data_IF_978095166963
#
_entry.id   IF_978095166963
#
_cell.length_a   1.000
_cell.length_b   1.000
_cell.length_c   1.000
_cell.angle_alpha   90.00
_cell.angle_beta   90.00
_cell.angle_gamma   90.00
#
_symmetry.space_group_name_H-M   'P 1'
#
loop_
_entity.id
_entity.type
_entity.pdbx_description
1 polymer ?
#
# COMPACT_ATOMS: atom_id res chain seq x y z
N UNK A 1 -1.38 -21.35 -5.75
CA UNK A 1 -1.69 -19.89 -4.58
C UNK A 1 -2.94 -19.46 -4.55
N UNK A 2 -3.56 -19.60 -3.52
CA UNK A 2 -5.31 -19.64 -3.01
C UNK A 2 -5.12 -17.54 -3.11
N UNK A 3 -5.76 -17.52 -4.56
CA UNK A 3 -6.36 -16.03 -4.17
C UNK A 3 -7.25 -16.05 -2.95
N UNK A 4 -7.22 -14.65 -2.49
CA UNK A 4 -7.44 -14.15 -1.62
C UNK A 4 -9.22 -13.60 -1.80
N UNK A 5 -10.24 -14.30 -1.04
CA UNK A 5 -11.14 -14.50 -2.03
C UNK A 5 -12.36 -12.90 -0.76
N UNK A 6 -11.90 -12.43 -0.50
CA UNK A 6 -12.37 -11.34 0.87
C UNK A 6 -10.94 -9.98 1.48
N UNK A 7 -11.67 -8.70 0.89
CA UNK A 7 -10.60 -7.64 1.52
C UNK A 7 -10.77 -6.83 2.68
N UNK A 8 -9.88 -7.19 3.33
CA UNK A 8 -10.02 -6.39 4.91
C UNK A 8 -9.43 -5.33 4.75
N UNK A 9 -10.93 -4.35 4.74
CA UNK A 9 -10.48 -3.19 4.77
C UNK A 9 -11.09 -1.91 5.76
N UNK A 10 -11.06 -3.33 7.41
CA UNK A 10 -11.79 -2.59 8.49
C UNK A 10 -10.47 -1.48 9.36
N UNK A 11 -9.68 -1.13 8.59
CA UNK A 11 -8.75 0.28 9.29
C UNK A 11 -9.73 1.26 8.69
N UNK A 12 -9.77 1.82 9.94
CA UNK A 12 -10.38 3.24 10.18
C UNK A 12 -9.80 4.64 8.42
N UNK A 13 -8.71 4.39 8.17
CA UNK A 13 -8.51 5.00 7.11
C UNK A 13 -8.94 4.70 5.71
N UNK A 14 -10.06 3.49 5.63
CA UNK A 14 -10.90 2.95 4.82
C UNK A 14 -12.17 3.92 4.90
N UNK A 15 -12.18 4.81 5.83
CA UNK A 15 -13.36 5.42 6.13
C UNK A 15 -13.46 6.88 5.81
N UNK A 16 -13.97 7.36 4.56
CA UNK A 16 -14.52 9.22 4.69
C UNK A 16 -15.83 9.42 5.36
N UNK A 17 -15.70 9.48 6.74
CA UNK A 17 -16.56 10.05 7.79
C UNK A 17 -17.44 11.44 6.93
N UNK A 18 -16.83 12.34 6.31
CA UNK A 18 -17.18 13.36 6.44
C UNK A 18 -18.05 13.76 4.49
N UNK A 19 -17.99 12.32 3.92
CA UNK A 19 -18.55 12.21 2.45
C UNK A 19 -18.61 10.96 2.00
N UNK A 20 -19.72 11.14 1.65
CA UNK A 20 -20.23 9.71 0.41
C UNK A 20 -19.85 10.44 -0.86
N UNK A 21 -19.18 9.40 -1.55
CA UNK A 21 -18.60 9.65 -3.10
C UNK A 21 -18.81 8.48 -3.94
N UNK A 22 -19.52 8.55 -5.35
CA UNK A 22 -20.07 7.35 -5.99
C UNK A 22 -18.91 6.11 -6.24
N UNK A 23 -19.54 5.07 -6.03
CA UNK A 23 -18.65 3.86 -6.09
C UNK A 23 -17.96 3.66 -7.75
N UNK A 24 -16.68 3.63 -7.91
CA UNK A 24 -16.19 3.46 -9.01
C UNK A 24 -17.02 2.68 -10.13
N UNK A 25 -16.96 1.67 -9.49
CA UNK A 25 -17.97 0.10 -10.37
C UNK A 25 -19.20 0.06 -10.06
N UNK A 26 -20.02 0.92 -9.06
CA UNK A 26 -21.48 0.63 -9.47
C UNK A 26 -21.86 2.02 -9.53
N UNK A 27 -21.52 3.39 -9.19
CA UNK A 27 -21.93 4.29 -9.55
C UNK A 27 -22.84 4.71 -7.79
N UNK A 28 -23.32 4.02 -6.68
CA UNK A 28 -23.92 4.26 -5.96
C UNK A 28 -22.88 4.49 -4.59
N UNK A 29 -23.25 5.64 -3.82
CA UNK A 29 -22.75 6.83 -2.72
C UNK A 29 -21.97 5.16 -1.73
N UNK A 30 -20.62 5.63 -1.58
CA UNK A 30 -20.22 4.82 -0.94
C UNK A 30 -19.41 5.88 0.40
N UNK A 31 -19.03 5.84 1.92
CA UNK A 31 -18.44 6.02 2.69
C UNK A 31 -16.96 5.60 2.28
N UNK A 32 -16.67 4.51 1.97
CA UNK A 32 -15.61 3.46 1.64
C UNK A 32 -14.70 4.10 0.44
N UNK A 33 -13.04 3.74 0.85
CA UNK A 33 -12.15 4.41 -0.31
C UNK A 33 -11.23 2.83 -0.12
N UNK A 34 -10.74 2.67 -1.44
CA UNK A 34 -9.59 1.67 -1.17
C UNK A 34 -8.40 1.93 -0.93
N UNK A 35 -6.90 1.46 -1.01
CA UNK A 35 -5.62 1.77 -0.60
C UNK A 35 -5.51 2.90 -1.17
N UNK A 36 -5.88 3.22 -2.58
CA UNK A 36 -5.65 4.01 -3.42
C UNK A 36 -6.66 5.54 -3.27
N UNK A 37 -7.29 5.49 -2.13
CA UNK A 37 -8.59 6.68 -2.10
C UNK A 37 -9.71 6.46 -3.01
N UNK A 38 -9.84 5.42 -3.89
CA UNK A 38 -10.48 5.43 -5.02
C UNK A 38 -12.09 4.70 -4.17
N UNK A 39 -13.36 5.34 -4.20
CA UNK A 39 -14.50 5.51 -3.68
C UNK A 39 -14.82 4.23 -4.61
N UNK A 40 -15.56 3.08 -3.53
CA UNK A 40 -15.49 1.84 -4.03
C UNK A 40 -16.29 0.68 -2.92
N UNK A 41 -17.20 0.45 -2.96
CA UNK A 41 -17.66 -0.78 -2.13
C UNK A 41 -16.58 -1.92 -1.39
N UNK A 42 -16.13 -2.14 -0.71
CA UNK A 42 -15.81 -3.28 -0.38
C UNK A 42 -15.96 -4.99 -1.27
N UNK A 43 -17.47 -4.96 -1.47
CA UNK A 43 -18.40 -6.46 -2.09
C UNK A 43 -18.07 -5.79 -3.88
N UNK A 44 -17.82 -4.78 -4.40
CA UNK A 44 -17.63 -4.28 -5.77
C UNK A 44 -16.37 -4.41 -5.84
N UNK A 45 -14.82 -4.22 -5.51
CA UNK A 45 -13.69 -4.12 -5.14
C UNK A 45 -13.48 -6.06 -5.35
N UNK A 46 -14.44 -6.64 -4.44
CA UNK A 46 -13.85 -8.46 -4.65
C UNK A 46 -14.73 -9.03 -5.41
N UNK A 47 -15.64 -8.54 -6.13
CA UNK A 47 -16.02 -9.03 -7.10
C UNK A 47 -15.12 -8.30 -8.42
N UNK A 48 -14.67 -7.22 -8.45
CA UNK A 48 -13.97 -7.22 -9.53
C UNK A 48 -12.78 -7.70 -8.92
N UNK A 49 -12.37 -7.81 -8.43
CA UNK A 49 -11.15 -9.04 -8.15
C UNK A 49 -11.16 -10.59 -8.70
N UNK A 50 -12.24 -11.22 -8.63
CA UNK A 50 -13.27 -12.22 -8.68
C UNK A 50 -12.84 -12.32 -10.28
N UNK A 51 -13.96 -11.48 -11.08
CA UNK A 51 -14.02 -11.13 -12.18
C UNK A 51 -12.96 -10.89 -13.24
N UNK A 52 -11.16 -10.58 -12.30
CA UNK A 52 -10.11 -10.04 -13.10
C UNK A 52 -8.90 -10.71 -12.76
N UNK A 53 -9.32 -11.92 -13.31
CA UNK A 53 -7.90 -12.81 -12.87
C UNK A 53 -6.75 -13.23 -13.70
N UNK A 54 -6.64 -12.14 -14.77
CA UNK A 54 -5.41 -12.00 -15.45
C UNK A 54 -5.03 -10.66 -14.67
N UNK A 55 -5.25 -9.36 -14.03
CA UNK A 55 -4.63 -8.95 -13.46
C UNK A 55 -3.70 -9.01 -12.82
N UNK A 56 -2.79 -8.10 -12.35
CA UNK A 56 -1.27 -8.16 -11.57
C UNK A 56 -1.82 -8.27 -10.10
N UNK A 57 -1.71 -9.60 -9.61
CA UNK A 57 -1.66 -9.69 -7.75
C UNK A 57 -0.79 -9.11 -6.98
N UNK A 58 -0.82 -8.54 -6.32
CA UNK A 58 -0.38 -8.38 -5.07
C UNK A 58 -0.05 -9.57 -3.82
N UNK A 59 1.12 -9.77 -3.52
CA UNK A 59 1.21 -10.81 -2.63
C UNK A 59 1.91 -9.64 -1.44
N UNK A 60 2.24 -10.67 -0.32
CA UNK A 60 2.68 -9.76 0.68
C UNK A 60 3.98 -9.94 0.34
N UNK A 61 5.26 -9.29 1.30
CA UNK A 61 6.64 -9.49 1.80
C UNK A 61 7.05 -10.96 1.83
N UNK A 62 7.79 -11.40 1.65
CA UNK A 62 8.24 -12.60 2.18
C UNK A 62 9.34 -12.14 3.61
N UNK A 63 8.48 -13.17 4.70
CA UNK A 63 8.64 -12.86 5.98
C UNK A 63 8.96 -14.44 6.63
N UNK A 64 10.38 -13.96 7.67
CA UNK A 64 11.00 -14.98 7.98
C UNK A 64 9.80 -16.49 8.42
N UNK A 65 9.45 -17.28 8.41
CA UNK A 65 8.26 -18.09 9.35
C UNK A 65 7.33 -17.91 8.44
N UNK A 66 6.84 -16.74 7.69
CA UNK A 66 5.53 -16.64 7.46
C UNK A 66 5.34 -16.88 5.85
N UNK A 67 4.17 -17.92 4.89
CA UNK A 67 4.05 -17.93 3.94
C UNK A 67 3.67 -16.93 3.01
N UNK A 68 4.16 -16.41 1.85
CA UNK A 68 3.76 -14.99 1.04
C UNK A 68 1.82 -15.83 1.00
N UNK A 69 1.15 -14.50 0.63
CA UNK A 69 0.37 -15.11 0.41
C UNK A 69 -0.19 -13.78 -0.24
N UNK A 70 -1.57 -14.12 -1.06
CA UNK A 70 -2.41 -13.03 -2.42
C UNK A 70 -2.91 -12.33 -1.58
N UNK A 71 -3.07 -10.73 -1.11
CA UNK A 71 -3.72 -9.81 -0.93
C UNK A 71 -4.72 -9.17 -1.60
N UNK A 72 -4.95 -9.62 -3.01
CA UNK A 72 -5.61 -9.19 -3.93
C UNK A 72 -4.86 -8.45 -5.41
N UNK A 73 -5.45 -7.74 -6.06
CA UNK A 73 -4.92 -6.89 -7.12
C UNK A 73 -4.44 -6.05 -6.90
N UNK A 74 -3.05 -5.20 -7.66
CA UNK A 74 -2.90 -3.58 -7.51
C UNK A 74 -3.99 -3.00 -7.13
N UNK A 75 -4.82 -2.87 -7.88
CA UNK A 75 -5.98 -1.60 -7.87
C UNK A 75 -6.53 -2.36 -6.81
N UNK A 76 -7.45 -3.21 -5.82
CA UNK A 76 -7.83 -3.43 -4.89
C UNK A 76 -7.15 -4.90 -4.04
N UNK A 77 -6.45 -4.13 -2.98
CA UNK A 77 -5.85 -5.23 -2.15
C UNK A 77 -6.13 -4.91 -0.73
N UNK A 78 -5.83 -6.30 0.04
CA UNK A 78 -5.71 -5.67 1.26
C UNK A 78 -4.34 -4.80 1.88
N UNK A 79 -4.17 -4.27 2.83
CA UNK A 79 -3.49 -3.10 3.35
C UNK A 79 -2.44 -4.17 3.80
N UNK A 80 -1.06 -4.50 3.17
CA UNK A 80 0.04 -5.72 3.67
C UNK A 80 -0.11 -5.25 5.30
N UNK A 81 0.44 -5.95 5.72
CA UNK A 81 0.79 -6.22 7.47
C UNK A 81 1.26 -4.52 7.97
N UNK A 82 0.12 -4.26 8.79
CA UNK A 82 -0.20 -2.85 8.73
C UNK A 82 1.59 -2.10 9.03
N UNK A 83 2.06 -1.49 7.97
CA UNK A 83 3.51 -0.79 7.52
C UNK A 83 3.16 0.25 8.17
N UNK A 84 3.40 0.53 9.08
CA UNK A 84 3.54 1.74 9.90
C UNK A 84 4.14 2.98 8.30
N UNK A 85 3.48 3.53 7.85
CA UNK A 85 3.78 4.46 6.64
C UNK A 85 5.21 5.34 7.39
N UNK A 86 6.07 5.00 6.72
CA UNK A 86 7.13 5.59 6.64
C UNK A 86 7.28 7.22 7.04
N UNK A 87 6.73 7.61 7.90
CA UNK A 87 6.71 9.17 7.95
C UNK A 87 7.73 9.80 6.87
N UNK A 88 7.72 9.95 5.82
CA UNK A 88 9.25 10.85 5.14
C UNK A 88 9.68 11.61 6.20
N UNK A 89 10.73 10.96 7.12
CA UNK A 89 11.84 11.81 7.62
C UNK A 89 11.79 12.75 6.58
N UNK A 90 12.08 14.14 6.98
CA UNK A 90 12.39 15.44 5.53
C UNK A 90 14.00 14.98 5.28
N UNK A 91 14.28 14.99 3.66
CA UNK A 91 15.49 14.43 3.63
C UNK A 91 15.83 15.70 3.69
N UNK A 92 16.85 15.49 4.59
CA UNK A 92 17.71 16.42 5.66
C UNK A 92 19.05 16.37 4.21
N UNK A 93 19.00 17.87 3.32
CA UNK A 93 19.81 17.36 2.41
C UNK A 93 21.21 17.46 3.02
N UNK A 94 21.91 16.14 2.47
CA UNK A 94 23.36 16.82 2.79
C UNK A 94 23.81 17.46 2.51
N UNK A 95 24.48 18.80 3.20
CA UNK A 95 25.42 19.44 2.44
C UNK A 95 26.72 18.75 1.89
N UNK A 96 26.84 19.27 0.73
CA UNK A 96 27.80 19.11 0.57
C UNK A 96 29.64 19.23 0.90
N UNK A 97 30.14 18.38 1.14
CA UNK A 97 31.37 18.60 1.56
C UNK A 97 32.27 20.12 1.13
N UNK A 98 32.49 20.49 2.39
CA UNK A 98 33.48 21.93 1.66
C UNK A 98 34.70 21.77 1.91
N UNK A 99 35.07 22.86 1.19
CA UNK A 99 36.78 22.51 0.73
C UNK A 99 37.70 22.89 1.97
N UNK A 100 37.15 22.67 3.63
CA UNK A 100 37.44 22.66 5.14
C UNK A 100 37.74 21.03 5.23
N UNK A 101 37.36 20.04 4.86
CA UNK A 101 37.29 18.85 5.17
C UNK A 101 38.73 18.43 4.36
N UNK A 102 39.74 18.25 5.43
CA UNK A 102 40.74 18.10 5.18
C UNK A 102 41.24 16.34 4.95
N UNK A 103 42.07 15.97 4.03
CA UNK A 103 42.03 14.33 3.81
C UNK A 103 42.62 13.62 4.94
N UNK A 104 41.74 12.85 5.07
CA UNK A 104 41.58 12.24 6.02
C UNK A 104 42.88 10.68 5.68
N UNK A 105 43.62 10.73 5.87
CA UNK A 105 45.03 10.31 6.32
C UNK A 105 44.49 8.70 6.40
N UNK A 106 44.01 7.99 5.34
CA UNK A 106 44.46 6.63 5.57
C UNK A 106 45.46 6.13 5.22
N UNK A 107 45.91 4.85 5.39
CA UNK A 107 46.93 4.15 5.79
C UNK A 107 48.26 4.50 6.25
N UNK A 108 48.85 3.89 7.76
CA UNK A 108 49.57 4.01 7.94
C UNK A 108 50.35 2.50 8.97
N UNK A 109 51.09 1.52 8.27
CA UNK A 109 51.71 0.22 9.12
C UNK A 109 50.83 -0.61 9.77
#
# INVERSE_FOLDING_TARGET
MAAYRYLNWGDASHYDRTRDLPCVLCGRPTPLRSHTAEPVHKVCAEDWNAGNPDQPRRYTLPAKDKPQYDVGTWRFHNDGLNTATPRRTAVTELRPPGPEDGPLDLFAA
#
